data_IF_721184551441
#
_entry.id   IF_721184551441
#
_cell.length_a   1.000
_cell.length_b   1.000
_cell.length_c   1.000
_cell.angle_alpha   90.00
_cell.angle_beta   90.00
_cell.angle_gamma   90.00
#
_symmetry.space_group_name_H-M   'P 1'
#
loop_
_entity.id
_entity.type
_entity.pdbx_description
1 polymer ?
#
# COMPACT_ATOMS: atom_id res chain seq x y z
N UNK A 1 17.76 -0.02 47.29
CA UNK A 1 16.47 -0.46 47.14
C UNK A 1 16.27 -1.32 46.15
N UNK A 2 15.58 -2.62 46.53
CA UNK A 2 15.71 -3.13 45.16
C UNK A 2 14.53 -2.75 44.26
N UNK A 3 14.57 -2.93 43.08
CA UNK A 3 12.95 -3.14 42.16
C UNK A 3 12.51 -4.07 42.10
N UNK A 4 11.23 -3.91 42.45
CA UNK A 4 10.36 -5.16 42.76
C UNK A 4 10.35 -5.44 41.36
N UNK A 5 10.73 -7.33 41.63
CA UNK A 5 10.92 -7.95 40.56
C UNK A 5 9.28 -7.76 39.75
N UNK A 6 9.41 -7.39 37.99
CA UNK A 6 8.49 -7.25 37.22
C UNK A 6 6.86 -8.44 37.54
N UNK A 7 6.19 -8.68 38.41
CA UNK A 7 5.12 -9.48 38.32
C UNK A 7 4.84 -10.12 37.11
N UNK A 8 4.09 -11.49 36.65
CA UNK A 8 3.76 -11.80 35.65
C UNK A 8 3.38 -11.53 34.50
N UNK A 9 4.01 -11.91 33.31
CA UNK A 9 3.51 -11.71 31.82
C UNK A 9 1.93 -11.67 31.90
N UNK A 10 1.37 -11.23 31.20
CA UNK A 10 -0.15 -11.09 31.59
C UNK A 10 -0.82 -11.35 29.73
N UNK A 11 -0.04 -11.11 28.73
CA UNK A 11 0.16 -10.86 27.56
C UNK A 11 1.49 -11.22 26.79
N UNK A 12 0.95 -12.12 25.61
CA UNK A 12 2.27 -12.46 25.05
C UNK A 12 1.59 -12.00 23.72
N UNK A 13 2.66 -11.35 22.78
CA UNK A 13 2.70 -10.90 21.14
C UNK A 13 3.82 -11.47 21.06
N UNK A 14 3.29 -12.17 19.47
CA UNK A 14 4.24 -12.95 18.76
C UNK A 14 4.12 -11.89 17.17
N UNK A 15 5.37 -11.78 17.09
CA UNK A 15 5.67 -10.15 15.99
C UNK A 15 5.45 -8.94 16.57
N UNK A 16 6.85 -8.27 15.94
CA UNK A 16 6.74 -6.70 16.34
C UNK A 16 5.82 -5.71 15.06
N UNK A 17 5.44 -6.55 14.21
CA UNK A 17 4.61 -5.49 12.86
C UNK A 17 3.35 -4.69 13.94
N UNK A 18 3.04 -3.34 13.09
CA UNK A 18 2.09 -2.78 13.00
C UNK A 18 1.04 -3.18 14.30
N UNK A 19 1.02 -4.29 13.49
CA UNK A 19 -0.50 -5.05 14.21
C UNK A 19 -0.37 -5.17 15.65
N UNK A 20 0.62 -6.64 15.75
CA UNK A 20 1.41 -6.54 17.23
C UNK A 20 1.21 -5.07 18.35
N UNK A 21 2.56 -4.54 17.72
CA UNK A 21 2.59 -3.34 18.62
C UNK A 21 1.42 -2.49 18.94
N UNK A 22 0.71 -2.32 18.03
CA UNK A 22 -0.97 -1.64 18.44
C UNK A 22 -1.37 -2.32 19.29
N UNK A 23 -1.57 -3.90 19.81
CA UNK A 23 -2.08 -4.47 20.48
C UNK A 23 -1.41 -4.58 22.17
N UNK A 24 -0.32 -4.67 21.78
CA UNK A 24 0.92 -4.50 22.72
C UNK A 24 0.74 -3.26 23.78
N UNK A 25 0.77 -2.23 22.65
CA UNK A 25 0.77 -0.46 22.95
C UNK A 25 -0.81 -0.57 24.16
N UNK A 26 -1.80 -0.90 23.32
CA UNK A 26 -3.22 -0.69 23.86
C UNK A 26 -3.54 -1.29 24.95
N UNK A 27 -2.96 -2.45 25.27
CA UNK A 27 -3.06 -3.33 25.98
C UNK A 27 -2.16 -3.08 28.30
N UNK A 28 -0.92 -2.44 27.29
CA UNK A 28 0.15 -2.17 28.61
C UNK A 28 -1.06 -0.60 29.05
N UNK A 29 -1.10 0.25 28.19
CA UNK A 29 -1.49 1.78 28.32
C UNK A 29 -2.77 2.03 28.61
N UNK A 30 -3.67 1.23 28.29
CA UNK A 30 -5.02 1.24 28.51
C UNK A 30 -5.58 0.33 29.45
N UNK A 31 -4.90 -0.90 29.91
CA UNK A 31 -5.51 -2.36 30.44
C UNK A 31 -4.53 -2.24 31.45
N UNK A 32 -3.30 -1.87 31.70
CA UNK A 32 -2.24 -1.84 32.57
C UNK A 32 -1.68 -3.14 32.40
N UNK A 33 -2.39 -3.71 31.68
CA UNK A 33 -1.25 -5.08 31.53
C UNK A 33 0.28 -4.92 31.15
N UNK A 34 0.92 -5.72 32.02
CA UNK A 34 2.55 -6.83 31.37
C UNK A 34 2.51 -6.98 29.85
N UNK A 35 2.64 -6.67 29.13
CA UNK A 35 2.97 -7.35 28.06
C UNK A 35 4.36 -7.60 27.16
N UNK A 36 4.32 -8.66 27.15
CA UNK A 36 6.03 -9.44 26.37
C UNK A 36 5.83 -9.69 24.32
N UNK A 37 6.34 -8.61 24.25
CA UNK A 37 6.69 -9.01 22.68
C UNK A 37 7.78 -9.72 22.41
N UNK A 38 7.35 -10.56 21.37
CA UNK A 38 8.77 -11.62 20.89
C UNK A 38 8.56 -11.49 19.35
N UNK A 39 9.47 -10.97 19.33
CA UNK A 39 10.53 -10.70 17.84
C UNK A 39 11.13 -11.69 17.41
N UNK A 40 11.24 -12.22 16.43
CA UNK A 40 12.09 -13.03 15.63
C UNK A 40 13.71 -12.73 14.81
N UNK A 41 13.08 -11.31 14.43
CA UNK A 41 14.10 -10.71 13.80
C UNK A 41 14.51 -9.72 14.45
N UNK A 42 15.83 -9.42 14.10
CA UNK A 42 16.53 -8.88 14.43
C UNK A 42 16.23 -7.16 15.20
N UNK A 43 15.48 -6.82 14.88
CA UNK A 43 14.66 -5.39 14.86
C UNK A 43 12.91 -5.39 14.91
N UNK A 44 12.57 -4.22 15.09
CA UNK A 44 11.32 -4.41 15.64
C UNK A 44 10.66 -3.66 14.10
N UNK A 45 9.06 -3.27 13.86
CA UNK A 45 8.40 -2.88 13.01
C UNK A 45 7.92 -3.95 11.88
N UNK A 46 8.40 -5.30 11.99
CA UNK A 46 8.41 -5.99 10.90
C UNK A 46 8.82 -5.78 9.42
N UNK A 47 7.88 -5.83 8.25
CA UNK A 47 8.18 -5.41 6.86
C UNK A 47 8.63 -3.36 7.19
N UNK A 48 7.46 -3.16 7.97
CA UNK A 48 7.77 -1.17 7.93
C UNK A 48 9.22 -0.99 8.59
N UNK A 49 10.06 -1.86 9.05
CA UNK A 49 10.99 -1.59 9.36
C UNK A 49 11.82 -0.62 8.45
N UNK A 50 12.55 0.68 8.94
CA UNK A 50 13.57 1.33 8.05
C UNK A 50 14.66 1.34 8.42
N UNK A 51 15.95 1.64 7.95
CA UNK A 51 17.77 1.77 8.18
C UNK A 51 18.27 2.53 7.70
N UNK A 52 19.03 3.45 8.13
CA UNK A 52 20.16 4.19 7.66
C UNK A 52 21.61 3.35 6.56
N UNK A 53 21.37 3.61 5.03
CA UNK A 53 22.60 3.02 4.51
C UNK A 53 23.21 3.63 4.92
N UNK A 54 24.55 2.87 4.97
CA UNK A 54 25.99 3.16 5.75
C UNK A 54 26.46 4.61 5.16
N UNK A 55 26.99 4.21 3.66
CA UNK A 55 27.31 5.02 2.69
C UNK A 55 26.61 6.89 2.76
N UNK A 56 25.64 6.56 2.25
CA UNK A 56 25.02 7.41 2.02
C UNK A 56 24.20 8.40 3.36
N UNK A 57 23.62 7.58 3.97
CA UNK A 57 22.92 8.04 5.27
C UNK A 57 21.46 8.32 5.38
N UNK A 58 21.02 7.69 3.81
CA UNK A 58 19.46 7.68 3.10
C UNK A 58 18.80 6.74 3.88
N UNK A 59 17.71 7.08 4.36
CA UNK A 59 16.41 6.06 5.09
C UNK A 59 16.10 5.37 4.11
N UNK A 60 16.70 4.05 4.06
CA UNK A 60 15.89 3.02 3.12
C UNK A 60 14.96 2.27 3.99
N UNK A 61 13.94 1.96 3.36
CA UNK A 61 12.94 0.77 3.79
C UNK A 61 13.34 -0.90 3.31
N UNK A 62 13.97 -1.59 4.24
CA UNK A 62 14.56 -2.85 4.12
C UNK A 62 13.27 -3.73 3.47
N UNK A 63 12.50 -3.52 3.37
CA UNK A 63 10.77 -4.90 3.17
C UNK A 63 10.40 -3.83 1.77
N UNK A 64 10.67 -2.72 0.94
CA UNK A 64 10.08 -2.29 -0.25
C UNK A 64 9.28 -0.75 0.56
N UNK A 65 9.34 0.07 -0.38
CA UNK A 65 8.39 0.92 -0.16
C UNK A 65 7.21 1.40 1.06
N UNK A 66 7.14 1.75 2.40
CA UNK A 66 5.86 1.95 3.23
C UNK A 66 5.41 3.15 2.77
N UNK A 67 4.36 3.43 2.42
CA UNK A 67 4.08 4.59 2.44
C UNK A 67 2.49 4.68 3.21
N UNK A 68 2.29 5.80 4.13
CA UNK A 68 1.10 5.94 5.40
C UNK A 68 0.49 6.73 4.33
N UNK A 69 -0.94 6.05 4.97
CA UNK A 69 -2.29 6.56 4.26
C UNK A 69 -3.43 6.21 4.54
N UNK A 70 -4.17 6.61 5.57
CA UNK A 70 -5.62 6.66 5.80
C UNK A 70 -6.72 7.49 5.60
N UNK A 71 -7.97 7.30 5.12
CA UNK A 71 -8.64 8.01 5.38
C UNK A 71 -9.65 7.81 7.00
N UNK A 72 -9.57 6.96 7.76
CA UNK A 72 -9.48 7.06 9.19
C UNK A 72 -8.95 7.70 10.04
N UNK A 73 -9.52 8.86 10.74
CA UNK A 73 -9.10 9.95 11.45
C UNK A 73 -9.06 9.17 12.88
N UNK A 74 -9.73 8.08 13.37
CA UNK A 74 -8.61 7.36 14.91
C UNK A 74 -7.41 6.78 14.67
N UNK A 75 -7.49 6.30 13.42
CA UNK A 75 -5.77 5.92 13.30
C UNK A 75 -5.36 6.96 12.92
N UNK A 76 -5.83 7.69 12.20
CA UNK A 76 -4.47 9.21 12.06
C UNK A 76 -4.31 9.62 13.40
N UNK A 77 -4.86 10.27 14.24
CA UNK A 77 -5.15 10.86 15.82
C UNK A 77 -3.76 9.70 16.28
N UNK A 78 -4.13 8.24 16.25
CA UNK A 78 -3.37 7.36 17.43
C UNK A 78 -2.17 7.08 16.74
N UNK A 79 -1.76 7.33 15.30
CA UNK A 79 -0.46 7.47 14.89
C UNK A 79 0.50 8.33 15.07
N UNK A 80 -0.11 9.99 15.51
CA UNK A 80 0.39 11.10 15.38
C UNK A 80 1.00 11.15 17.06
N UNK A 81 0.34 10.25 17.53
CA UNK A 81 0.84 9.97 18.95
C UNK A 81 2.46 9.40 19.27
N UNK A 82 2.87 8.77 18.49
CA UNK A 82 3.90 8.13 18.05
C UNK A 82 5.02 8.64 17.13
N UNK A 83 4.62 9.64 16.00
CA UNK A 83 5.34 10.03 15.13
C UNK A 83 4.10 11.51 14.50
N UNK A 84 5.41 12.31 14.06
CA UNK A 84 4.91 12.75 13.09
C UNK A 84 4.84 13.14 11.63
N UNK A 85 3.92 13.26 10.29
CA UNK A 85 4.03 13.15 9.25
C UNK A 85 4.88 14.29 8.68
N UNK A 86 5.23 13.96 7.18
CA UNK A 86 5.52 14.73 6.12
C UNK A 86 4.31 14.93 5.83
N UNK A 87 3.98 15.91 4.43
CA UNK A 87 2.99 15.95 3.30
C UNK A 87 3.05 15.78 2.45
N UNK A 88 3.96 14.70 2.78
CA UNK A 88 4.51 13.89 0.85
C UNK A 88 3.44 13.23 0.13
N UNK A 89 2.68 13.07 -1.01
CA UNK A 89 1.77 12.75 -1.71
C UNK A 89 2.69 11.88 -2.63
N UNK A 90 1.96 10.76 -2.43
CA UNK A 90 2.43 9.61 -3.47
C UNK A 90 2.32 9.74 -4.68
N UNK A 91 2.98 9.57 -6.11
CA UNK A 91 3.17 9.49 -6.95
C UNK A 91 3.41 8.62 -8.07
N UNK A 92 3.07 7.89 -8.60
CA UNK A 92 3.51 6.10 -9.30
C UNK A 92 3.68 6.87 -10.97
N UNK A 93 4.76 6.45 -11.51
CA UNK A 93 5.20 6.71 -13.19
C UNK A 93 5.07 4.94 -13.28
N UNK A 94 4.25 4.58 -14.71
CA UNK A 94 4.83 3.29 -15.36
C UNK A 94 5.10 3.21 -16.63
N UNK A 95 6.27 2.55 -17.11
CA UNK A 95 6.66 2.41 -17.78
C UNK A 95 6.32 1.61 -19.16
N UNK A 96 5.82 1.86 -20.52
CA UNK A 96 4.99 1.12 -21.54
C UNK A 96 5.81 1.05 -22.94
N UNK A 97 6.12 0.44 -23.36
CA UNK A 97 6.49 0.62 -24.84
C UNK A 97 7.72 1.73 -25.16
N UNK A 98 8.84 1.84 -23.74
CA UNK A 98 9.39 2.95 -24.19
C UNK A 98 9.45 4.06 -23.48
N UNK A 99 7.71 4.77 -23.56
CA UNK A 99 7.12 5.74 -23.06
C UNK A 99 6.61 5.60 -21.34
N UNK A 100 6.79 7.10 -20.87
CA UNK A 100 6.41 6.69 -19.23
C UNK A 100 4.75 7.83 -19.48
N UNK A 101 4.22 7.02 -18.32
CA UNK A 101 2.78 7.11 -17.97
C UNK A 101 2.57 7.57 -16.93
N UNK A 102 1.85 8.50 -16.31
CA UNK A 102 1.18 8.53 -14.95
C UNK A 102 -0.30 7.97 -14.72
N UNK A 103 0.27 7.01 -13.29
CA UNK A 103 -0.50 6.36 -12.26
C UNK A 103 -0.75 6.69 -11.32
N UNK A 104 -2.04 6.35 -10.77
CA UNK A 104 -3.26 5.34 -11.51
C UNK A 104 -3.96 5.95 -12.53
N UNK A 105 -4.84 5.19 -13.60
CA UNK A 105 -5.01 5.51 -14.80
C UNK A 105 -6.50 6.90 -14.44
N UNK A 106 -6.12 7.73 -15.10
CA UNK A 106 -6.63 9.37 -15.60
C UNK A 106 -6.83 10.02 -16.43
N UNK A 107 -7.32 11.03 -16.60
CA UNK A 107 -6.94 12.11 -18.25
C UNK A 107 -5.63 11.62 -18.79
N UNK A 108 -4.67 12.39 -18.14
CA UNK A 108 -3.49 11.96 -18.66
C UNK A 108 -2.87 10.94 -19.14
N UNK A 109 -3.09 9.84 -18.41
CA UNK A 109 -2.72 8.23 -18.98
C UNK A 109 -3.82 8.33 -20.24
N UNK A 110 -4.98 8.57 -20.12
CA UNK A 110 -5.74 8.44 -21.15
C UNK A 110 -5.27 8.76 -22.89
N UNK A 111 -5.18 10.24 -22.56
CA UNK A 111 -4.85 11.24 -23.74
C UNK A 111 -3.23 10.68 -24.16
N UNK A 112 -2.14 10.37 -23.21
CA UNK A 112 -0.99 10.15 -23.64
C UNK A 112 -1.00 8.54 -24.62
N UNK A 113 -2.08 7.77 -23.81
CA UNK A 113 -2.13 6.11 -24.87
C UNK A 113 -3.04 6.28 -25.50
N UNK A 114 -3.85 7.19 -26.08
CA UNK A 114 -4.83 7.14 -26.91
C UNK A 114 -4.02 8.32 -28.32
N UNK A 115 -3.26 8.73 -27.55
CA UNK A 115 -2.76 10.11 -28.53
C UNK A 115 -3.55 11.22 -28.58
N UNK A 116 -4.96 11.67 -28.33
CA UNK A 116 -5.52 12.46 -28.20
C UNK A 116 -6.05 13.10 -26.85
N UNK A 117 -6.54 14.56 -27.02
CA UNK A 117 -6.93 15.28 -25.50
C UNK A 117 -8.36 14.91 -25.67
N UNK A 118 -9.07 14.19 -24.72
CA UNK A 118 -10.13 13.69 -24.48
C UNK A 118 -10.50 14.61 -23.08
N UNK A 119 -11.77 15.51 -23.33
CA UNK A 119 -12.96 15.88 -22.64
C UNK A 119 -13.17 14.83 -21.29
N UNK A 120 -13.44 15.33 -19.68
CA UNK A 120 -13.82 14.08 -19.33
C UNK A 120 -14.78 13.50 -19.46
N UNK A 121 -16.10 13.94 -20.52
CA UNK A 121 -16.75 12.92 -20.93
C UNK A 121 -16.60 12.47 -22.19
N UNK A 122 -16.02 12.74 -22.73
CA UNK A 122 -15.41 11.93 -23.59
C UNK A 122 -14.34 10.84 -23.13
N UNK A 123 -13.85 11.11 -22.51
CA UNK A 123 -12.79 9.88 -21.74
C UNK A 123 -13.61 8.73 -21.45
N UNK A 124 -15.11 9.17 -20.05
CA UNK A 124 -15.84 8.63 -19.88
C UNK A 124 -16.64 7.71 -21.07
N UNK A 125 -16.84 7.88 -22.19
CA UNK A 125 -17.67 7.33 -22.86
C UNK A 125 -16.37 6.70 -24.06
N UNK A 126 -15.39 6.80 -24.22
CA UNK A 126 -14.29 5.55 -24.63
C UNK A 126 -14.29 5.03 -23.85
N UNK A 127 -13.74 4.97 -22.62
CA UNK A 127 -13.21 3.72 -21.77
C UNK A 127 -14.74 2.90 -21.36
N UNK A 128 -16.15 3.37 -21.18
CA UNK A 128 -17.53 2.62 -21.27
C UNK A 128 -17.47 1.88 -22.98
N UNK A 129 -17.14 2.59 -23.87
CA UNK A 129 -16.90 1.50 -25.26
C UNK A 129 -15.78 0.41 -25.34
N UNK A 130 -14.20 0.83 -25.08
CA UNK A 130 -13.32 -0.40 -24.88
C UNK A 130 -13.63 -1.70 -23.55
N UNK A 131 -15.00 -0.81 -22.64
CA UNK A 131 -15.11 -1.94 -21.40
C UNK A 131 -16.22 -2.58 -21.30
N UNK A 132 -16.86 -2.62 -22.84
CA UNK A 132 -18.34 -2.80 -23.43
C UNK A 132 -18.07 -4.88 -23.71
N UNK A 133 -16.86 -5.02 -23.45
CA UNK A 133 -16.72 -6.91 -24.02
C UNK A 133 -17.04 -7.54 -23.43
N UNK A 134 -17.06 -7.52 -21.73
CA UNK A 134 -17.50 -7.86 -20.99
C UNK A 134 -18.73 -7.06 -19.42
N UNK A 135 -19.37 -7.87 -19.66
CA UNK A 135 -20.09 -7.30 -18.26
C UNK A 135 -19.63 -7.78 -16.93
N UNK A 136 -19.39 -6.68 -16.05
CA UNK A 136 -18.36 -6.36 -14.90
C UNK A 136 -19.27 -7.60 -13.88
N UNK A 137 -20.54 -7.67 -13.83
CA UNK A 137 -20.99 -8.42 -13.11
C UNK A 137 -20.56 -9.99 -13.54
N UNK A 138 -20.70 -10.28 -14.99
CA UNK A 138 -20.42 -11.49 -15.53
C UNK A 138 -19.09 -11.89 -15.46
N UNK A 139 -18.25 -11.03 -14.72
CA UNK A 139 -16.73 -11.26 -14.68
C UNK A 139 -16.48 -12.66 -13.53
N UNK A 140 -15.25 -13.36 -13.99
CA UNK A 140 -15.39 -14.60 -13.11
C UNK A 140 -13.91 -14.77 -12.88
N UNK A 141 -13.00 -13.81 -13.20
CA UNK A 141 -11.50 -13.69 -12.75
C UNK A 141 -10.64 -11.96 -13.10
N UNK A 142 -9.55 -11.95 -12.73
CA UNK A 142 -8.88 -10.62 -12.72
C UNK A 142 -8.88 -10.27 -14.15
N UNK A 143 -8.80 -11.01 -14.83
CA UNK A 143 -7.99 -10.56 -16.42
C UNK A 143 -9.67 -9.83 -16.76
N UNK A 144 -11.05 -10.78 -17.06
CA UNK A 144 -12.47 -10.28 -17.14
C UNK A 144 -12.61 -9.05 -16.30
N UNK A 145 -12.43 -9.16 -15.02
CA UNK A 145 -12.79 -8.30 -14.28
C UNK A 145 -12.39 -6.59 -14.44
N UNK A 146 -10.75 -6.95 -15.12
CA UNK A 146 -10.06 -5.68 -15.40
C UNK A 146 -10.54 -5.39 -16.59
N UNK A 147 -10.62 -6.39 -17.80
CA UNK A 147 -10.91 -5.56 -19.12
C UNK A 147 -12.57 -4.86 -19.34
N UNK A 148 -13.20 -5.94 -17.91
CA UNK A 148 -15.01 -4.86 -17.72
C UNK A 148 -14.93 -3.33 -17.35
N UNK A 149 -13.97 -3.13 -16.68
CA UNK A 149 -13.65 -1.66 -16.13
C UNK A 149 -12.92 -0.95 -17.10
N UNK A 150 -12.01 -1.34 -17.31
CA UNK A 150 -10.65 -0.33 -17.81
C UNK A 150 -11.08 -0.84 -20.05
N UNK A 151 -11.14 -1.79 -20.17
CA UNK A 151 -11.25 -1.88 -21.21
C UNK A 151 -9.80 -2.89 -21.89
N UNK A 152 -9.66 -3.56 -22.71
CA UNK A 152 -9.03 -4.59 -23.12
C UNK A 152 -7.86 -3.88 -23.77
N UNK A 153 -7.52 -2.83 -24.03
CA UNK A 153 -5.95 -2.13 -24.66
C UNK A 153 -5.88 -1.45 -23.61
N UNK A 154 -6.01 -1.19 -22.58
CA UNK A 154 -5.55 -0.58 -21.29
C UNK A 154 -5.12 -1.50 -20.42
N UNK A 155 -6.07 -2.45 -20.19
CA UNK A 155 -5.54 -3.93 -19.69
C UNK A 155 -4.27 -4.66 -19.70
N UNK A 156 -4.44 -4.78 -21.21
CA UNK A 156 -3.11 -4.95 -21.81
C UNK A 156 -1.99 -4.79 -21.53
N UNK A 157 -2.11 -3.15 -21.60
CA UNK A 157 -0.99 -2.74 -21.52
C UNK A 157 -0.10 -2.40 -20.34
N UNK A 158 -1.04 -1.79 -19.33
CA UNK A 158 -0.92 -1.61 -18.00
C UNK A 158 -0.86 -2.61 -16.79
N UNK A 159 -1.97 -3.52 -16.58
CA UNK A 159 -2.20 -4.73 -16.00
C UNK A 159 -1.32 -5.52 -16.28
N UNK A 160 -2.30 -6.72 -17.35
CA UNK A 160 -1.51 -7.84 -17.68
C UNK A 160 -0.34 -8.23 -17.22
N UNK A 161 0.83 -7.81 -18.36
CA UNK A 161 2.44 -7.95 -17.62
C UNK A 161 2.54 -7.93 -16.28
N UNK A 162 2.52 -6.40 -15.94
CA UNK A 162 2.78 -6.36 -14.58
C UNK A 162 2.29 -7.48 -13.49
N UNK A 163 0.75 -7.69 -13.09
CA UNK A 163 0.22 -8.63 -12.63
C UNK A 163 0.65 -10.09 -12.69
N UNK A 164 0.89 -10.13 -13.81
CA UNK A 164 1.85 -11.73 -14.06
C UNK A 164 3.30 -11.84 -13.48
N UNK A 165 4.05 -10.81 -13.60
CA UNK A 165 5.23 -10.69 -12.98
C UNK A 165 5.14 -9.97 -11.42
N UNK A 166 4.14 -9.94 -10.64
CA UNK A 166 3.74 -9.83 -9.64
C UNK A 166 3.65 -11.16 -9.08
N UNK A 167 2.79 -12.15 -9.75
CA UNK A 167 2.10 -12.65 -8.79
C UNK A 167 2.72 -15.00 -10.20
N UNK A 168 2.87 -14.30 -11.02
CA UNK A 168 3.81 -15.69 -11.88
C UNK A 168 2.14 -16.80 -11.67
N UNK A 169 1.15 -15.92 -12.07
CA UNK A 169 0.12 -16.49 -12.66
C UNK A 169 -0.79 -15.61 -13.72
#
# INVERSE_FOLDING_TARGET
>A
MSTPSPGPVQLVVVGSGFFGLTIAERCANELGLRVLVLERRHHLGGNAYSEREPETGIEVHKYGAHLFHTSNEKVWEYVNRFTSFTDYKHRVFGKYQGQVYSLPMNLGLINQFFGKSHTPDEARALIAEQASEIRTEDATNLEEKAISLIGRPLYEAFIKGYTAKQWQT
#
